data_IF_922354721316
#
_entry.id   IF_922354721316
#
_cell.length_a   1.000
_cell.length_b   1.000
_cell.length_c   1.000
_cell.angle_alpha   90.00
_cell.angle_beta   90.00
_cell.angle_gamma   90.00
#
_symmetry.space_group_name_H-M   'P 1'
#
loop_
_entity.id
_entity.type
_entity.pdbx_description
1 polymer ?
#
# COMPACT_ATOMS: atom_id res chain seq x y z
N UNK A 1 -18.01 27.65 -0.71
CA UNK A 1 -18.70 27.69 -2.19
C UNK A 1 -17.94 28.98 -2.89
N UNK A 2 -17.21 28.57 -4.06
CA UNK A 2 -16.68 29.43 -5.18
C UNK A 2 -17.38 29.38 -6.29
N UNK A 3 -17.81 30.57 -6.94
CA UNK A 3 -18.00 30.42 -8.20
C UNK A 3 -17.71 31.31 -8.96
N UNK A 4 -16.71 30.26 -10.24
CA UNK A 4 -16.43 31.69 -11.88
C UNK A 4 -16.92 31.10 -12.59
N UNK A 5 -16.52 32.15 -13.20
CA UNK A 5 -17.39 31.85 -14.92
C UNK A 5 -16.50 31.69 -16.28
N UNK A 6 -16.15 30.62 -17.07
CA UNK A 6 -14.91 30.83 -17.36
C UNK A 6 -15.70 31.17 -18.63
N UNK A 7 -15.73 32.07 -19.23
CA UNK A 7 -16.59 32.19 -21.00
C UNK A 7 -18.02 31.64 -20.86
N UNK A 8 -18.67 30.44 -21.31
CA UNK A 8 -19.64 30.14 -21.58
C UNK A 8 -19.97 29.00 -20.33
N UNK A 9 -19.04 28.34 -19.83
CA UNK A 9 -18.68 27.55 -18.63
C UNK A 9 -18.71 28.16 -17.32
N UNK A 10 -20.23 27.27 -16.42
CA UNK A 10 -19.88 27.85 -15.04
C UNK A 10 -19.12 26.96 -14.23
N UNK A 11 -18.44 27.47 -13.69
CA UNK A 11 -17.40 26.28 -12.37
C UNK A 11 -18.07 26.91 -10.88
N UNK A 12 -18.26 25.71 -10.03
CA UNK A 12 -19.19 25.96 -8.87
C UNK A 12 -18.46 24.73 -8.19
N UNK A 13 -17.61 25.26 -6.73
CA UNK A 13 -16.72 24.52 -6.17
C UNK A 13 -17.30 24.09 -4.56
N UNK A 14 -17.19 23.77 -3.89
CA UNK A 14 -17.94 23.34 -2.89
C UNK A 14 -17.04 22.42 -1.66
N UNK A 15 -16.64 23.02 -0.87
CA UNK A 15 -15.39 22.10 0.15
C UNK A 15 -16.64 21.58 1.31
N UNK A 16 -16.90 19.98 1.34
CA UNK A 16 -17.63 19.85 1.82
C UNK A 16 -17.40 19.62 3.82
N UNK A 17 -16.26 20.35 3.88
CA UNK A 17 -15.35 20.00 5.61
C UNK A 17 -15.57 21.41 5.59
N UNK A 18 -15.97 22.53 4.83
CA UNK A 18 -16.70 23.79 6.00
C UNK A 18 -18.04 23.57 6.04
N UNK A 19 -18.43 24.46 7.03
CA UNK A 19 -19.47 24.30 7.79
C UNK A 19 -20.96 24.71 6.57
N UNK A 20 -21.10 23.82 6.18
CA UNK A 20 -22.08 23.89 4.80
C UNK A 20 -23.51 23.95 5.11
N UNK A 21 -24.69 24.75 5.04
CA UNK A 21 -25.85 24.21 5.15
C UNK A 21 -26.36 23.43 4.44
N UNK A 22 -26.51 21.91 4.03
CA UNK A 22 -26.79 20.99 3.31
C UNK A 22 -28.38 21.52 2.68
N UNK A 23 -29.32 22.18 3.40
CA UNK A 23 -30.71 22.90 2.70
C UNK A 23 -30.08 23.71 1.35
N UNK A 24 -28.70 24.93 1.73
CA UNK A 24 -28.34 25.50 0.64
C UNK A 24 -28.00 25.05 -0.61
N UNK A 25 -27.19 23.70 -0.47
CA UNK A 25 -27.03 22.79 -1.79
C UNK A 25 -27.76 22.06 -2.42
N UNK A 26 -29.01 21.68 -1.71
CA UNK A 26 -30.29 21.55 -2.16
C UNK A 26 -31.40 22.03 -2.71
N UNK A 27 -31.00 23.86 -2.35
CA UNK A 27 -32.16 24.01 -3.22
C UNK A 27 -31.40 25.05 -4.57
N UNK A 28 -30.67 25.07 -4.17
CA UNK A 28 -29.38 26.35 -4.94
C UNK A 28 -28.84 25.29 -6.20
N UNK A 29 -28.29 24.58 -6.23
CA UNK A 29 -27.82 23.14 -7.00
C UNK A 29 -28.48 22.39 -7.08
N UNK A 30 -29.42 21.79 -6.78
CA UNK A 30 -30.34 20.69 -7.13
C UNK A 30 -29.65 19.46 -6.80
N UNK A 31 -28.54 19.31 -6.07
CA UNK A 31 -28.03 18.21 -4.93
C UNK A 31 -28.68 17.52 -4.66
N UNK A 32 -28.85 15.98 -4.64
CA UNK A 32 -29.63 15.24 -4.29
C UNK A 32 -28.71 14.95 -2.52
N UNK A 33 -29.69 14.09 -1.44
CA UNK A 33 -28.78 13.89 -0.52
C UNK A 33 -27.59 12.08 -0.51
N UNK A 34 -28.26 11.78 -1.85
CA UNK A 34 -27.31 10.34 -2.31
C UNK A 34 -26.07 11.02 -3.19
N UNK A 35 -26.07 12.34 -3.73
CA UNK A 35 -24.92 12.73 -4.22
C UNK A 35 -23.87 13.29 -2.69
N UNK A 36 -24.64 13.57 -1.92
CA UNK A 36 -23.76 14.24 -0.73
C UNK A 36 -23.02 13.26 -0.12
N UNK A 37 -23.56 12.21 0.43
CA UNK A 37 -23.13 11.05 0.49
C UNK A 37 -22.17 10.37 0.31
N UNK A 38 -22.33 10.32 -1.48
CA UNK A 38 -20.70 9.80 -1.99
C UNK A 38 -19.94 10.35 -1.95
N UNK A 39 -20.19 11.89 -1.69
CA UNK A 39 -18.87 12.86 -1.96
C UNK A 39 -18.09 12.95 -0.34
N UNK A 40 -18.95 12.58 0.65
CA UNK A 40 -18.74 12.68 2.14
C UNK A 40 -18.12 11.47 2.38
N UNK A 41 -18.23 10.25 1.73
CA UNK A 41 -17.64 8.79 2.24
C UNK A 41 -16.65 8.74 1.46
N UNK A 42 -15.50 8.53 2.56
CA UNK A 42 -14.12 8.61 2.28
C UNK A 42 -14.24 6.96 1.46
N UNK A 43 -14.46 5.87 1.70
CA UNK A 43 -14.63 4.82 0.96
C UNK A 43 -15.27 4.18 -0.58
N UNK A 44 -15.95 5.30 -0.80
CA UNK A 44 -16.90 5.56 -1.98
C UNK A 44 -16.40 5.44 -3.12
N UNK A 45 -16.68 4.10 -3.85
CA UNK A 45 -15.96 3.82 -5.31
C UNK A 45 -16.11 4.78 -6.02
N UNK A 46 -15.01 5.30 -7.29
CA UNK A 46 -15.06 5.81 -8.62
C UNK A 46 -16.44 5.16 -9.08
N UNK A 47 -17.40 6.05 -9.65
CA UNK A 47 -18.54 5.03 -10.97
C UNK A 47 -19.10 6.44 -11.31
N UNK A 48 -20.05 5.98 -12.38
CA UNK A 48 -21.02 7.31 -12.94
C UNK A 48 -22.11 7.00 -12.72
N UNK A 49 -23.15 7.89 -12.54
CA UNK A 49 -24.27 7.89 -12.74
C UNK A 49 -25.18 9.33 -13.58
N UNK A 50 -25.95 8.56 -14.74
CA UNK A 50 -26.63 9.51 -15.71
C UNK A 50 -28.06 9.48 -15.49
N UNK A 51 -28.60 10.62 -14.83
CA UNK A 51 -30.00 11.10 -14.50
C UNK A 51 -30.58 11.61 -16.51
N UNK A 52 -30.81 10.76 -17.15
CA UNK A 52 -31.48 11.32 -18.44
C UNK A 52 -32.70 12.25 -18.06
N UNK A 53 -33.49 11.98 -17.11
CA UNK A 53 -34.69 13.25 -16.89
C UNK A 53 -33.81 15.00 -16.65
N UNK A 54 -32.82 14.83 -15.64
CA UNK A 54 -32.31 16.05 -15.58
C UNK A 54 -31.08 16.44 -15.97
N UNK A 55 -31.15 15.72 -17.61
CA UNK A 55 -29.92 15.91 -18.03
C UNK A 55 -28.83 16.46 -17.41
N UNK A 56 -28.22 15.16 -16.30
CA UNK A 56 -27.40 15.41 -14.83
C UNK A 56 -26.42 13.99 -15.03
N UNK A 57 -25.29 14.42 -15.09
CA UNK A 57 -24.10 13.15 -15.17
C UNK A 57 -23.79 13.86 -13.06
N UNK A 58 -23.47 12.56 -12.71
CA UNK A 58 -22.69 12.40 -11.50
C UNK A 58 -21.35 11.83 -12.45
N UNK A 59 -20.17 12.23 -11.96
CA UNK A 59 -19.35 11.18 -11.87
C UNK A 59 -18.37 11.32 -10.21
N UNK A 60 -18.29 10.51 -9.92
CA UNK A 60 -17.21 9.80 -8.33
C UNK A 60 -16.05 9.37 -8.94
N UNK A 61 -14.70 10.37 -8.89
CA UNK A 61 -13.25 9.64 -8.91
C UNK A 61 -12.49 9.79 -7.96
N UNK A 62 -11.75 8.79 -8.03
CA UNK A 62 -11.07 8.77 -6.75
C UNK A 62 -9.27 9.66 -7.23
N UNK A 63 -9.44 10.72 -6.07
CA UNK A 63 -8.11 11.21 -5.78
C UNK A 63 -6.72 11.07 -5.37
N UNK A 64 -5.85 10.32 -5.53
CA UNK A 64 -4.67 10.42 -4.47
C UNK A 64 -4.07 11.74 -3.68
N UNK A 65 -4.21 11.16 -2.40
CA UNK A 65 -3.02 12.93 -1.60
C UNK A 65 -2.09 13.00 -1.69
N UNK A 66 -1.99 14.31 -1.65
CA UNK A 66 -0.29 14.90 -2.53
C UNK A 66 0.42 14.97 -1.31
N UNK A 67 0.02 14.73 -0.04
CA UNK A 67 0.88 13.99 0.97
C UNK A 67 0.60 13.08 2.06
N UNK A 68 1.15 12.50 2.51
CA UNK A 68 1.07 11.31 3.83
C UNK A 68 0.15 11.77 4.76
N UNK A 69 -0.70 11.25 4.86
CA UNK A 69 -2.03 10.85 6.31
C UNK A 69 -1.36 10.23 7.31
N UNK A 70 -0.99 10.04 8.19
CA UNK A 70 -0.18 9.27 9.28
C UNK A 70 0.88 8.52 8.56
N UNK A 71 1.61 9.21 7.84
CA UNK A 71 2.61 8.26 6.83
C UNK A 71 2.81 7.41 5.72
N UNK A 72 1.02 7.12 5.95
CA UNK A 72 0.41 6.53 4.57
C UNK A 72 0.04 7.15 3.23
N UNK A 73 0.03 6.65 1.82
CA UNK A 73 -0.71 7.22 1.11
C UNK A 73 -1.60 6.87 0.85
N UNK A 74 -3.02 7.54 0.86
CA UNK A 74 -4.48 7.03 0.77
C UNK A 74 -4.83 7.80 -0.88
N UNK A 75 -6.59 7.64 -1.24
CA UNK A 75 -7.29 8.08 -1.93
C UNK A 75 -8.77 8.29 -1.60
N UNK A 76 -9.10 9.54 -1.71
CA UNK A 76 -10.35 10.26 -1.51
C UNK A 76 -11.24 10.50 -2.82
N UNK A 77 -12.66 10.40 -2.91
CA UNK A 77 -13.16 10.92 -3.77
C UNK A 77 -13.55 12.01 -4.26
N UNK A 78 -13.64 12.55 -5.18
CA UNK A 78 -13.83 14.13 -5.66
C UNK A 78 -15.10 13.49 -6.68
N UNK A 79 -16.43 14.60 -6.69
CA UNK A 79 -17.41 14.24 -7.27
C UNK A 79 -17.57 15.25 -8.12
N UNK A 80 -17.89 14.94 -9.47
CA UNK A 80 -17.97 15.84 -10.58
C UNK A 80 -19.67 15.80 -10.58
N UNK A 81 -20.88 16.91 -11.30
CA UNK A 81 -21.90 16.83 -11.30
C UNK A 81 -21.93 18.05 -12.71
N UNK A 82 -21.61 17.13 -13.89
CA UNK A 82 -22.40 17.89 -15.09
C UNK A 82 -23.50 18.21 -15.72
N UNK A 83 -23.96 19.57 -15.67
CA UNK A 83 -25.53 19.83 -15.88
C UNK A 83 -25.72 20.95 -17.11
N UNK A 84 -26.22 20.77 -17.98
CA UNK A 84 -25.95 21.94 -19.58
C UNK A 84 -24.48 22.72 -19.44
N UNK A 85 -24.08 23.64 -19.03
CA UNK A 85 -22.38 24.21 -19.20
C UNK A 85 -21.98 24.60 -17.98
N UNK A 86 -22.21 24.31 -17.11
CA UNK A 86 -21.85 23.59 -15.31
C UNK A 86 -21.87 22.72 -15.54
N UNK A 87 -19.92 22.69 -14.54
CA UNK A 87 -19.60 22.23 -14.22
C UNK A 87 -19.61 22.47 -12.25
N UNK A 88 -19.99 21.38 -11.56
CA UNK A 88 -19.75 21.40 -10.01
C UNK A 88 -19.02 20.77 -9.45
N UNK A 89 -18.10 20.76 -8.59
CA UNK A 89 -17.26 19.94 -7.92
C UNK A 89 -17.59 19.92 -6.37
N UNK A 90 -17.63 18.69 -5.80
CA UNK A 90 -17.68 18.69 -4.65
C UNK A 90 -16.05 17.76 -3.92
N UNK A 91 -15.43 18.66 -3.44
CA UNK A 91 -14.69 17.99 -2.83
C UNK A 91 -14.16 18.22 -0.62
N UNK A 92 -12.90 17.85 -0.95
CA UNK A 92 -13.13 17.54 0.77
C UNK A 92 -11.65 18.58 0.89
N UNK A 93 -10.94 18.85 2.33
CA UNK A 93 -9.48 19.09 2.32
C UNK A 93 -8.73 18.39 1.88
N UNK A 94 -8.58 17.19 1.51
CA UNK A 94 -7.26 15.54 1.12
C UNK A 94 -7.70 16.06 -0.25
N UNK A 95 -8.21 16.64 -0.83
CA UNK A 95 -8.15 16.74 -2.53
C UNK A 95 -8.36 18.73 -3.39
N UNK A 96 -8.51 19.19 -1.99
CA UNK A 96 -8.35 20.58 -1.83
C UNK A 96 -7.55 21.22 -3.14
N UNK A 97 -6.07 20.51 -2.53
CA UNK A 97 -5.17 20.63 -3.83
C UNK A 97 -5.64 20.66 -5.63
N UNK A 98 -6.35 20.09 -5.84
CA UNK A 98 -6.74 20.02 -7.47
C UNK A 98 -7.60 21.23 -7.25
N UNK A 99 -8.25 21.65 -6.52
CA UNK A 99 -8.50 22.90 -7.00
C UNK A 99 -7.91 24.14 -7.99
N UNK A 100 -6.88 24.62 -7.10
CA UNK A 100 -5.61 25.19 -8.00
C UNK A 100 -5.45 24.76 -9.15
N UNK A 101 -5.33 23.96 -9.31
CA UNK A 101 -5.14 23.04 -10.44
C UNK A 101 -6.07 22.75 -11.39
N UNK A 102 -7.54 22.44 -11.28
CA UNK A 102 -8.31 22.89 -12.58
C UNK A 102 -8.55 24.61 -12.27
N UNK A 103 -9.14 25.57 -11.80
CA UNK A 103 -8.89 27.09 -12.12
C UNK A 103 -6.98 26.85 -13.08
N UNK A 104 -6.29 26.63 -12.81
CA UNK A 104 -5.29 26.65 -14.00
C UNK A 104 -5.55 25.65 -15.51
N UNK A 105 -6.74 24.72 -15.26
CA UNK A 105 -6.74 24.10 -16.21
C UNK A 105 -8.01 25.00 -17.20
N UNK A 106 -8.88 25.49 -16.56
CA UNK A 106 -9.63 26.69 -16.82
C UNK A 106 -9.45 27.79 -17.85
N UNK A 107 -8.49 28.19 -16.87
CA UNK A 107 -7.15 29.46 -17.40
C UNK A 107 -6.72 29.10 -18.57
N UNK A 108 -6.63 28.08 -19.19
CA UNK A 108 -5.86 27.60 -20.50
C UNK A 108 -6.66 28.13 -21.85
N UNK A 109 -6.00 28.33 -22.77
CA UNK A 109 -6.84 28.27 -24.15
C UNK A 109 -7.31 26.99 -24.49
N UNK A 110 -7.60 25.98 -24.13
CA UNK A 110 -7.53 24.79 -24.38
C UNK A 110 -9.13 23.78 -23.79
N UNK A 111 -10.11 24.84 -23.32
CA UNK A 111 -11.02 24.29 -22.55
C UNK A 111 -12.31 24.94 -23.20
N UNK A 112 -13.32 24.88 -24.19
CA UNK A 112 -14.11 25.41 -24.10
C UNK A 112 -15.44 24.57 -24.17
N UNK A 113 -15.23 23.42 -23.57
CA UNK A 113 -16.73 22.84 -22.99
C UNK A 113 -16.57 22.15 -21.76
N UNK A 114 -17.55 21.43 -21.01
CA UNK A 114 -17.82 20.70 -20.05
C UNK A 114 -17.12 19.45 -20.13
N UNK A 115 -17.38 19.06 -21.21
CA UNK A 115 -16.16 17.52 -22.06
C UNK A 115 -14.87 17.91 -21.60
N UNK A 116 -14.54 18.79 -22.66
CA UNK A 116 -12.95 19.02 -22.80
C UNK A 116 -12.45 19.64 -21.08
N UNK A 117 -13.07 20.36 -20.15
CA UNK A 117 -12.72 20.27 -19.15
C UNK A 117 -12.82 18.99 -18.01
N UNK A 118 -13.63 17.93 -18.22
CA UNK A 118 -13.59 16.42 -17.46
C UNK A 118 -12.71 15.92 -17.73
N UNK A 119 -12.25 15.83 -19.28
CA UNK A 119 -11.41 15.04 -19.92
C UNK A 119 -9.64 15.90 -19.20
N UNK A 120 -9.31 16.74 -19.70
CA UNK A 120 -8.35 17.59 -18.74
C UNK A 120 -7.99 17.52 -17.24
N UNK A 121 -9.41 17.32 -16.42
CA UNK A 121 -9.49 16.93 -15.18
C UNK A 121 -9.08 15.71 -14.69
N UNK A 122 -10.06 14.55 -15.49
CA UNK A 122 -9.32 13.24 -15.34
C UNK A 122 -8.44 12.92 -15.42
N UNK A 123 -7.26 13.85 -16.70
CA UNK A 123 -5.33 13.17 -16.77
C UNK A 123 -4.81 13.75 -15.91
N UNK A 124 -5.36 15.21 -15.61
CA UNK A 124 -4.59 15.91 -14.09
C UNK A 124 -4.85 14.97 -12.69
N UNK A 125 -6.09 14.51 -12.41
CA UNK A 125 -5.77 13.65 -11.40
C UNK A 125 -5.05 12.56 -11.73
N UNK A 126 -5.35 11.72 -13.04
CA UNK A 126 -4.67 10.49 -13.38
C UNK A 126 -2.72 10.79 -13.01
N UNK A 127 -2.34 12.00 -13.33
CA UNK A 127 -0.96 12.61 -13.43
C UNK A 127 -0.17 12.71 -11.79
N UNK A 128 -1.31 12.70 -10.82
CA UNK A 128 -0.84 13.11 -9.69
C UNK A 128 -0.48 11.53 -8.94
N UNK A 129 -1.59 10.63 -9.42
CA UNK A 129 -1.10 9.14 -9.05
C UNK A 129 0.49 8.83 -9.49
N UNK A 130 0.30 9.30 -10.58
CA UNK A 130 2.18 9.23 -11.55
C UNK A 130 3.11 9.30 -10.23
N UNK A 131 2.97 10.66 -10.04
CA UNK A 131 3.83 11.53 -8.98
C UNK A 131 3.89 10.66 -8.03
N UNK A 132 2.93 10.01 -6.88
CA UNK A 132 2.73 9.63 -5.93
C UNK A 132 3.47 7.87 -6.06
N UNK A 133 3.02 7.30 -7.18
CA UNK A 133 3.16 5.95 -7.18
C UNK A 133 5.35 5.92 -7.85
N UNK A 134 5.55 7.09 -8.46
CA UNK A 134 7.49 7.15 -8.60
C UNK A 134 7.57 7.35 -7.11
N UNK A 135 7.21 8.01 -6.31
CA UNK A 135 7.75 8.44 -4.76
C UNK A 135 7.82 7.17 -3.97
N UNK A 136 6.69 6.76 -4.39
CA UNK A 136 6.29 5.02 -3.43
C UNK A 136 7.38 4.02 -4.17
N UNK A 137 7.77 4.23 -5.53
CA UNK A 137 8.55 2.82 -5.78
C UNK A 137 10.00 3.26 -5.37
N UNK A 138 10.32 4.57 -5.27
CA UNK A 138 11.76 5.05 -4.52
C UNK A 138 11.90 4.47 -3.42
N UNK A 139 10.60 5.05 -2.34
CA UNK A 139 10.69 4.38 -0.90
C UNK A 139 11.10 2.91 -0.84
N UNK A 140 9.81 2.20 -1.97
CA UNK A 140 10.27 0.42 -1.72
C UNK A 140 11.58 0.29 -1.99
N UNK A 141 12.49 0.28 -2.93
CA UNK A 141 13.81 0.28 -2.86
C UNK A 141 14.78 0.59 -2.04
N UNK A 142 14.59 1.99 -1.55
CA UNK A 142 15.08 2.19 0.00
C UNK A 142 15.21 1.18 1.55
N UNK A 143 13.63 0.87 0.95
CA UNK A 143 12.99 -0.28 2.23
C UNK A 143 13.81 -1.37 2.01
N UNK A 144 13.76 -2.22 0.54
CA UNK A 144 14.40 -3.04 -0.14
C UNK A 144 15.78 -3.20 0.14
N UNK A 145 16.79 -2.20 -0.11
CA UNK A 145 18.25 -2.46 0.53
C UNK A 145 18.71 -2.42 2.03
N UNK A 146 17.39 -1.71 2.96
CA UNK A 146 17.60 -1.34 4.28
C UNK A 146 17.57 -2.69 4.93
N UNK A 147 16.56 -3.68 4.91
CA UNK A 147 16.01 -4.49 4.85
C UNK A 147 17.13 -5.49 4.68
N UNK A 148 17.63 -5.81 3.43
CA UNK A 148 19.01 -6.83 2.99
C UNK A 148 20.06 -6.60 4.50
N UNK A 149 20.15 -5.66 4.71
CA UNK A 149 21.07 -5.14 6.19
C UNK A 149 21.05 -5.64 7.39
N UNK A 150 19.67 -5.32 7.95
CA UNK A 150 18.68 -5.63 8.95
C UNK A 150 17.49 -5.77 9.26
N UNK A 151 16.86 -6.94 9.67
CA UNK A 151 15.54 -6.91 9.33
C UNK A 151 15.23 -7.16 10.83
N UNK A 152 14.28 -6.06 11.26
CA UNK A 152 13.27 -5.77 12.74
C UNK A 152 11.96 -5.62 12.20
N UNK A 153 11.38 -5.93 13.77
CA UNK A 153 9.37 -6.20 13.70
C UNK A 153 8.58 -4.99 13.12
N UNK A 154 9.42 -4.49 13.62
CA UNK A 154 8.95 -2.90 13.29
C UNK A 154 8.92 -2.21 12.01
N UNK A 155 9.94 -2.68 11.09
CA UNK A 155 9.81 -2.29 10.34
C UNK A 155 8.83 -3.63 9.23
N UNK A 156 8.99 -4.59 9.52
CA UNK A 156 7.67 -5.43 8.97
C UNK A 156 6.28 -4.65 9.38
N UNK A 157 5.70 -4.31 10.37
CA UNK A 157 4.88 -3.62 10.44
C UNK A 157 4.73 -2.12 9.53
N UNK A 158 5.54 -1.24 9.62
CA UNK A 158 5.41 -0.68 8.19
C UNK A 158 5.21 -0.86 7.20
N UNK A 159 5.99 -1.97 6.94
CA UNK A 159 5.93 -2.74 4.96
C UNK A 159 4.21 -2.47 5.16
N UNK A 160 3.88 -3.68 6.19
CA UNK A 160 2.57 -3.89 5.76
C UNK A 160 1.49 -2.94 6.19
N UNK A 161 1.75 -1.59 6.81
CA UNK A 161 0.79 -0.46 6.62
C UNK A 161 1.19 0.00 5.14
N UNK A 162 2.04 0.02 4.55
CA UNK A 162 2.61 0.51 3.05
C UNK A 162 1.49 -0.06 2.08
N UNK A 163 1.58 -1.82 2.26
CA UNK A 163 0.67 -2.71 1.83
C UNK A 163 -0.30 -2.51 1.93
N UNK A 164 -0.97 -1.91 2.69
CA UNK A 164 -2.27 -2.14 3.00
C UNK A 164 -2.83 -0.66 1.99
N UNK A 165 -2.10 0.61 2.19
CA UNK A 165 -2.01 1.56 1.69
C UNK A 165 -2.00 1.30 0.03
N UNK A 166 -1.07 0.56 -0.57
CA UNK A 166 -1.22 0.40 -1.92
C UNK A 166 -2.17 -0.79 -2.54
N UNK A 167 -3.06 -1.41 -1.51
CA UNK A 167 -3.98 -2.26 -1.74
C UNK A 167 -5.39 -0.93 -2.13
N UNK A 168 -5.12 0.29 -1.29
CA UNK A 168 -6.14 1.00 -1.51
C UNK A 168 -6.24 2.03 -2.66
N UNK A 169 -4.52 2.25 -2.99
CA UNK A 169 -4.30 3.00 -4.22
C UNK A 169 -4.18 2.27 -5.67
N UNK A 170 -4.45 0.67 -5.18
CA UNK A 170 -4.48 -0.35 -6.62
C UNK A 170 -5.98 -0.10 -6.75
N UNK A 171 -7.09 -0.69 -5.63
CA UNK A 171 -8.52 -0.84 -5.86
C UNK A 171 -8.98 1.05 -6.60
N UNK A 172 -8.41 1.91 -5.84
CA UNK A 172 -8.69 3.12 -6.81
C UNK A 172 -8.93 3.55 -8.37
N UNK A 173 -7.24 2.88 -8.79
CA UNK A 173 -6.91 2.69 -9.45
C UNK A 173 -7.56 2.33 -10.91
N UNK A 174 -8.08 1.23 -10.17
CA UNK A 174 -8.89 -0.12 -10.86
C UNK A 174 -9.89 0.47 -11.43
N UNK A 175 -10.91 1.37 -10.19
CA UNK A 175 -12.27 1.56 -10.39
C UNK A 175 -12.22 3.10 -11.25
N UNK A 176 -11.30 3.48 -11.89
CA UNK A 176 -11.09 4.95 -12.13
C UNK A 176 -10.80 4.67 -13.11
N UNK A 177 -10.32 3.74 -13.77
CA UNK A 177 -9.90 2.82 -15.19
C UNK A 177 -11.32 2.52 -15.95
N UNK A 178 -12.17 1.51 -14.99
CA UNK A 178 -13.58 0.98 -15.50
C UNK A 178 -14.65 1.86 -15.16
N UNK A 179 -14.60 3.55 -14.78
CA UNK A 179 -15.18 4.38 -15.14
C UNK A 179 -15.10 4.70 -16.36
N UNK A 180 -13.66 5.15 -16.55
CA UNK A 180 -13.43 5.64 -18.03
C UNK A 180 -13.85 4.84 -19.44
N UNK A 181 -13.73 3.21 -19.18
CA UNK A 181 -14.19 2.56 -19.90
C UNK A 181 -15.46 2.71 -20.29
N UNK A 182 -16.55 2.60 -19.37
CA UNK A 182 -17.98 3.07 -18.87
C UNK A 182 -18.19 4.52 -19.52
N UNK A 183 -17.07 5.09 -19.47
CA UNK A 183 -17.84 6.62 -20.30
C UNK A 183 -17.47 6.52 -22.07
N UNK A 184 -16.77 5.46 -22.32
CA UNK A 184 -16.51 5.22 -24.04
C UNK A 184 -17.41 4.40 -24.23
N UNK A 185 -18.40 3.49 -23.27
CA UNK A 185 -19.62 2.44 -23.58
C UNK A 185 -20.59 3.30 -24.52
N UNK A 186 -20.74 3.76 -25.73
CA UNK A 186 -22.32 4.23 -26.25
C UNK A 186 -23.34 3.62 -25.49
N UNK A 187 -23.50 2.64 -24.75
CA UNK A 187 -24.71 2.36 -24.31
C UNK A 187 -25.11 2.92 -22.75
N UNK A 188 -24.27 4.39 -22.38
CA UNK A 188 -24.62 5.14 -21.42
C UNK A 188 -25.67 6.35 -21.83
N UNK A 189 -25.86 6.59 -23.49
CA UNK A 189 -26.48 7.37 -23.95
C UNK A 189 -26.52 9.16 -23.47
N UNK A 190 -25.14 9.38 -23.00
CA UNK A 190 -25.17 10.34 -22.62
C UNK A 190 -24.23 11.31 -23.20
N UNK A 191 -25.32 12.57 -23.26
CA UNK A 191 -25.04 13.65 -24.62
C UNK A 191 -23.81 14.43 -24.63
N UNK A 192 -22.94 14.34 -22.90
CA UNK A 192 -21.60 15.16 -22.62
C UNK A 192 -20.40 14.42 -23.75
N UNK A 193 -20.65 13.44 -23.82
CA UNK A 193 -19.67 12.64 -24.33
C UNK A 193 -19.75 11.81 -25.58
N UNK A 194 -20.72 12.40 -26.60
CA UNK A 194 -21.11 12.06 -27.87
C UNK A 194 -20.31 12.20 -28.58
N UNK A 195 -19.74 13.05 -28.82
CA UNK A 195 -18.98 14.05 -29.64
C UNK A 195 -17.25 13.33 -29.79
N UNK A 196 -16.49 13.62 -29.00
CA UNK A 196 -14.72 13.56 -29.54
C UNK A 196 -14.11 12.66 -28.69
N UNK A 197 -13.70 11.27 -29.61
CA UNK A 197 -12.97 10.33 -28.12
C UNK A 197 -11.85 10.42 -28.19
N UNK A 198 -11.03 11.48 -28.78
CA UNK A 198 -9.75 10.88 -28.73
C UNK A 198 -9.27 11.97 -26.91
N UNK A 199 -9.99 12.91 -26.67
CA UNK A 199 -9.68 13.36 -25.26
C UNK A 199 -9.86 12.17 -24.02
N UNK A 200 -10.83 11.83 -24.18
CA UNK A 200 -11.42 10.47 -23.01
C UNK A 200 -10.29 9.78 -23.39
N UNK A 201 -10.04 9.14 -24.67
CA UNK A 201 -9.13 8.32 -25.12
C UNK A 201 -7.50 8.55 -24.49
N UNK A 202 -7.04 9.85 -24.31
CA UNK A 202 -6.03 10.19 -24.21
C UNK A 202 -6.15 9.99 -21.98
N UNK A 203 -7.15 10.45 -21.64
CA UNK A 203 -7.20 10.21 -19.94
C UNK A 203 -7.63 8.72 -19.54
N UNK A 204 -8.30 8.27 -20.65
CA UNK A 204 -8.36 6.23 -20.49
C UNK A 204 -6.51 5.82 -20.52
N UNK A 205 -5.54 6.01 -21.28
CA UNK A 205 -4.35 5.57 -21.61
C UNK A 205 -3.50 6.05 -20.15
N UNK A 206 -3.69 7.21 -19.96
CA UNK A 206 -2.80 7.73 -18.57
C UNK A 206 -3.69 6.74 -17.19
N UNK A 207 -4.80 6.58 -16.99
CA UNK A 207 -5.46 5.94 -16.24
C UNK A 207 -5.17 4.18 -16.23
N UNK A 208 -5.45 3.81 -17.59
CA UNK A 208 -4.49 2.55 -17.37
C UNK A 208 -3.20 2.22 -17.24
N UNK A 209 -2.39 3.13 -17.59
CA UNK A 209 -0.97 3.08 -17.10
C UNK A 209 -0.94 3.43 -16.09
N UNK A 210 -1.84 4.06 -15.04
CA UNK A 210 -1.56 4.04 -13.40
C UNK A 210 -1.61 2.94 -13.01
N UNK A 211 -3.19 2.15 -13.51
CA UNK A 211 -3.41 1.44 -13.03
C UNK A 211 -2.56 -0.34 -13.03
N UNK A 212 -1.91 -0.70 -14.30
CA UNK A 212 -0.83 -1.31 -14.32
C UNK A 212 0.61 -0.75 -13.41
N UNK A 213 0.98 0.16 -13.80
CA UNK A 213 2.16 0.85 -12.23
C UNK A 213 1.61 0.60 -11.04
N UNK A 214 0.10 0.61 -10.19
CA UNK A 214 -0.56 0.46 -9.62
C UNK A 214 -0.44 -1.02 -9.09
N UNK A 215 -0.60 -2.33 -9.82
CA UNK A 215 -0.35 -3.99 -9.53
C UNK A 215 0.77 -4.13 -9.80
N UNK A 216 1.94 -3.64 -10.49
CA UNK A 216 3.21 -3.93 -10.55
C UNK A 216 3.68 -3.72 -9.16
N UNK A 217 3.42 -2.41 -8.42
CA UNK A 217 4.02 -1.78 -7.60
C UNK A 217 3.26 -2.78 -5.76
N UNK A 218 2.20 -3.01 -5.72
CA UNK A 218 1.62 -4.15 -5.03
C UNK A 218 2.06 -5.37 -5.04
N UNK A 219 2.25 -5.68 -6.39
CA UNK A 219 2.85 -7.30 -6.06
C UNK A 219 4.05 -7.41 -5.84
N UNK A 220 4.83 -6.47 -6.12
CA UNK A 220 6.41 -5.97 -5.88
C UNK A 220 6.35 -6.17 -3.93
N UNK A 221 5.77 -5.54 -3.74
CA UNK A 221 5.46 -5.04 -1.96
C UNK A 221 4.65 -6.54 -1.03
N UNK A 222 3.79 -7.09 -1.67
CA UNK A 222 3.56 -8.78 -1.60
C UNK A 222 4.54 -9.80 -1.57
N UNK A 223 5.64 -9.84 -2.63
CA UNK A 223 7.04 -10.66 -2.68
C UNK A 223 7.75 -10.22 -1.63
N UNK A 224 8.21 -9.12 -1.42
CA UNK A 224 9.19 -8.21 -0.44
C UNK A 224 8.65 -9.08 0.50
N UNK A 225 7.26 -8.87 0.68
CA UNK A 225 6.54 -8.95 2.67
C UNK A 225 6.80 -10.44 2.61
N UNK A 226 6.79 -11.25 2.15
CA UNK A 226 7.30 -12.71 1.83
C UNK A 226 8.42 -12.99 1.86
N UNK A 227 9.47 -12.37 1.58
CA UNK A 227 10.77 -12.48 1.24
C UNK A 227 11.02 -12.20 2.76
N UNK A 228 10.38 -10.85 3.26
CA UNK A 228 11.07 -10.67 5.24
C UNK A 228 10.54 -11.92 5.91
N UNK A 229 9.34 -12.30 5.65
CA UNK A 229 8.49 -13.56 6.56
C UNK A 229 9.77 -14.81 6.57
N UNK A 230 10.32 -14.62 5.25
CA UNK A 230 11.20 -15.80 5.09
C UNK A 230 12.42 -15.38 5.97
N UNK A 231 13.42 -14.08 5.96
CA UNK A 231 14.29 -13.81 6.65
C UNK A 231 14.29 -14.18 7.78
N UNK A 232 13.34 -13.47 8.63
CA UNK A 232 12.76 -13.66 10.20
C UNK A 232 12.58 -14.85 10.43
N UNK A 233 12.36 -16.17 9.88
CA UNK A 233 12.14 -17.48 10.35
C UNK A 233 13.74 -18.01 9.96
N UNK A 234 13.81 -17.28 9.11
CA UNK A 234 15.62 -18.44 9.23
C UNK A 234 16.16 -17.49 10.46
N UNK A 235 16.14 -16.59 10.64
CA UNK A 235 17.08 -15.89 11.88
C UNK A 235 16.34 -16.33 13.06
N UNK A 236 14.83 -17.22 13.15
CA UNK A 236 14.52 -17.89 14.02
C UNK A 236 15.61 -18.96 13.99
N UNK A 237 15.70 -19.99 13.10
CA UNK A 237 15.95 -21.31 12.96
C UNK A 237 17.32 -21.20 12.90
N UNK A 238 18.04 -20.26 12.57
CA UNK A 238 19.63 -20.26 12.99
C UNK A 238 19.99 -19.97 15.10
N UNK A 239 19.15 -19.29 15.20
CA UNK A 239 19.18 -18.63 16.97
C UNK A 239 18.84 -19.62 17.88
N UNK A 240 17.87 -20.76 16.81
CA UNK A 240 17.79 -21.98 17.89
C UNK A 240 18.48 -23.35 17.83
N UNK A 241 18.97 -23.53 16.33
CA UNK A 241 20.56 -23.90 16.10
C UNK A 241 21.49 -23.51 17.20
N UNK A 242 22.07 -22.21 17.27
CA UNK A 242 22.97 -21.41 18.07
C UNK A 242 22.65 -22.17 19.65
N UNK A 243 21.06 -21.68 20.30
CA UNK A 243 20.95 -22.64 21.60
C UNK A 243 21.35 -23.69 21.72
N UNK A 244 20.28 -24.81 20.59
CA UNK A 244 20.68 -26.02 20.71
C UNK A 244 21.82 -26.87 20.76
N UNK A 245 23.14 -25.98 20.16
CA UNK A 245 24.05 -26.58 19.86
C UNK A 245 24.93 -26.82 21.16
N UNK A 246 24.84 -25.07 21.95
CA UNK A 246 25.28 -24.60 23.26
C UNK A 246 24.44 -25.28 23.95
N UNK A 247 23.25 -25.86 24.30
CA UNK A 247 22.69 -27.24 25.24
C UNK A 247 22.96 -28.17 24.45
N UNK A 248 23.30 -28.57 23.80
CA UNK A 248 23.90 -30.14 23.88
C UNK A 248 25.51 -30.27 24.04
N UNK A 249 26.24 -29.00 24.24
CA UNK A 249 27.35 -28.74 24.33
C UNK A 249 27.59 -28.60 25.84
N UNK A 250 26.68 -28.21 26.92
CA UNK A 250 26.61 -27.86 27.81
C UNK A 250 26.26 -29.44 28.58
N UNK A 251 25.11 -29.91 28.42
CA UNK A 251 24.67 -31.19 28.62
C UNK A 251 25.60 -32.60 28.63
N UNK A 252 26.77 -32.13 27.36
CA UNK A 252 27.86 -33.39 27.55
C UNK A 252 28.52 -33.55 29.11
N UNK A 253 28.82 -32.71 29.51
CA UNK A 253 29.68 -32.84 30.95
C UNK A 253 28.96 -33.31 32.22
N UNK A 254 27.54 -32.72 32.25
CA UNK A 254 26.40 -32.70 33.03
C UNK A 254 26.31 -34.43 33.02
N UNK A 255 25.82 -34.72 31.95
CA UNK A 255 25.79 -36.78 31.99
C UNK A 255 26.90 -37.40 32.58
N UNK A 256 28.13 -37.16 32.31
CA UNK A 256 29.62 -37.44 32.44
C UNK A 256 29.65 -37.23 34.25
N UNK A 257 29.70 -36.61 34.57
CA UNK A 257 29.48 -36.09 35.89
C UNK A 257 28.21 -36.62 36.62
N UNK A 258 27.07 -36.34 35.86
CA UNK A 258 26.14 -37.31 36.34
C UNK A 258 26.29 -38.94 36.58
N UNK A 259 26.73 -39.73 35.73
CA UNK A 259 26.84 -40.83 35.99
C UNK A 259 28.08 -41.38 36.96
N UNK A 260 29.41 -40.08 37.23
CA UNK A 260 30.03 -40.71 38.16
C UNK A 260 29.93 -40.03 39.58
N UNK A 261 28.37 -39.32 39.81
CA UNK A 261 27.89 -38.63 41.07
C UNK A 261 27.16 -39.58 41.60
N UNK A 262 26.91 -41.44 40.61
CA UNK A 262 25.84 -41.83 41.07
C UNK A 262 26.47 -42.67 42.39
N UNK A 263 26.00 -43.30 43.24
CA UNK A 263 27.20 -44.09 44.51
C UNK A 263 26.82 -45.70 43.93
N UNK A 264 27.23 -45.93 43.06
CA UNK A 264 27.94 -47.23 42.56
C UNK A 264 29.43 -47.53 42.30
N UNK A 265 29.56 -48.39 43.24
CA UNK A 265 30.95 -49.17 43.42
C UNK A 265 31.36 -49.01 42.02
N UNK A 266 32.75 -47.76 41.72
CA UNK A 266 33.12 -47.65 40.63
C UNK A 266 34.42 -49.24 40.55
N UNK A 267 34.69 -49.82 39.24
CA UNK A 267 35.62 -50.52 38.93
C UNK A 267 37.21 -50.52 39.71
N UNK A 268 37.56 -51.18 39.99
CA UNK A 268 38.70 -51.48 41.14
C UNK A 268 39.81 -50.68 39.95
N UNK A 269 39.80 -50.32 38.89
CA UNK A 269 40.50 -49.76 37.61
C UNK A 269 40.82 -48.43 37.97
N UNK A 270 39.56 -47.67 38.59
CA UNK A 270 39.32 -46.34 38.71
C UNK A 270 39.44 -46.00 39.92
N UNK A 271 39.89 -46.67 41.30
CA UNK A 271 39.84 -46.33 42.33
C UNK A 271 41.15 -46.60 42.77
N UNK A 272 41.78 -47.47 42.38
CA UNK A 272 43.58 -48.01 42.51
C UNK A 272 44.34 -47.06 42.54
N UNK A 273 44.36 -46.17 41.32
CA UNK A 273 45.47 -45.49 40.93
C UNK A 273 45.10 -44.12 41.10
N UNK A 274 46.04 -43.15 41.63
CA UNK A 274 46.03 -41.58 41.63
C UNK A 274 45.76 -41.08 40.23
N UNK A 275 46.11 -41.72 39.09
CA UNK A 275 46.38 -41.47 37.82
C UNK A 275 44.84 -41.42 37.08
N UNK A 276 43.52 -42.26 37.73
CA UNK A 276 42.39 -42.33 37.06
C UNK A 276 41.49 -41.20 36.69
N UNK A 277 41.65 -39.91 37.51
CA UNK A 277 41.02 -39.11 37.61
C UNK A 277 41.15 -37.99 36.17
N UNK A 278 42.62 -38.15 36.00
CA UNK A 278 43.09 -37.79 34.92
C UNK A 278 42.70 -38.27 33.45
N UNK A 279 42.04 -40.14 33.17
CA UNK A 279 41.54 -40.53 32.49
C UNK A 279 40.57 -40.02 32.12
N UNK A 280 39.59 -40.03 33.15
CA UNK A 280 38.09 -39.00 32.92
C UNK A 280 37.73 -38.18 32.92
N UNK A 281 38.78 -36.84 32.84
CA UNK A 281 38.98 -35.84 32.57
C UNK A 281 39.00 -36.16 30.70
N UNK A 282 40.59 -36.48 30.58
CA UNK A 282 40.49 -36.83 29.26
C UNK A 282 39.25 -37.43 28.28
N UNK A 283 38.69 -38.13 29.19
CA UNK A 283 37.66 -39.07 28.35
C UNK A 283 37.06 -37.92 28.28
N UNK A 284 36.65 -36.92 28.97
CA UNK A 284 35.32 -36.20 28.65
C UNK A 284 35.80 -35.15 27.77
N UNK A 285 36.80 -34.24 28.01
CA UNK A 285 37.57 -33.81 26.62
C UNK A 285 37.40 -34.05 25.39
N UNK A 286 37.58 -35.59 25.24
CA UNK A 286 37.86 -36.14 24.09
C UNK A 286 36.20 -36.09 23.71
N UNK A 287 35.19 -36.89 24.56
CA UNK A 287 33.88 -36.90 24.23
C UNK A 287 33.16 -35.63 23.80
N UNK A 288 33.63 -34.47 24.39
CA UNK A 288 33.23 -33.01 24.08
C UNK A 288 33.59 -32.91 22.62
N UNK A 289 35.03 -32.85 22.29
CA UNK A 289 35.53 -32.56 21.14
C UNK A 289 35.07 -33.22 19.95
N UNK A 290 34.76 -34.77 20.15
CA UNK A 290 34.44 -35.66 18.94
C UNK A 290 32.53 -34.90 19.19
N UNK A 291 31.83 -34.53 20.20
CA UNK A 291 30.24 -34.07 20.21
C UNK A 291 30.46 -32.79 19.12
N UNK A 292 31.38 -32.08 19.84
CA UNK A 292 31.56 -30.55 19.26
C UNK A 292 31.58 -30.44 17.54
N UNK A 293 32.44 -31.57 17.18
CA UNK A 293 33.06 -32.24 15.67
C UNK A 293 31.67 -32.24 15.42
N UNK A 294 30.73 -33.24 15.71
CA UNK A 294 29.28 -33.63 14.85
C UNK A 294 28.64 -32.54 15.19
N UNK A 295 27.98 -31.70 15.97
CA UNK A 295 27.80 -30.59 15.77
C UNK A 295 28.32 -29.64 14.85
N UNK A 296 28.96 -29.59 14.62
CA UNK A 296 30.14 -28.40 13.83
C UNK A 296 29.59 -29.04 12.16
N UNK A 297 29.68 -30.65 11.77
CA UNK A 297 29.61 -31.23 10.47
C UNK A 297 28.32 -31.03 10.33
N UNK A 298 27.52 -31.68 11.33
CA UNK A 298 25.77 -31.48 11.26
C UNK A 298 25.33 -29.48 10.49
N UNK A 299 25.70 -28.56 11.59
CA UNK A 299 25.70 -27.37 11.16
C UNK A 299 26.09 -27.01 9.75
N UNK A 300 27.18 -26.92 9.69
CA UNK A 300 27.77 -26.85 7.94
C UNK A 300 26.74 -27.58 6.80
N UNK A 301 26.30 -28.67 6.78
CA UNK A 301 25.27 -29.29 5.53
C UNK A 301 24.55 -28.51 5.52
N UNK A 302 23.89 -27.56 6.87
CA UNK A 302 22.24 -27.36 6.73
C UNK A 302 22.49 -25.50 6.71
N UNK A 303 23.31 -25.25 6.19
CA UNK A 303 23.71 -23.36 5.83
C UNK A 303 24.01 -23.82 4.65
#
# INVERSE_FOLDING_TARGET
MEEKQFGNLTWICVNLDENLDNQQLKTDLAIDEKIIAYASDVDELAHIDYHAKLERLVLVYDAIHDEKDDNIYATTPVTFILKENRVIILHTNDNAYLIEQFIALFESESIDSVYDFICAALVCISKNYFHVLERLNKELKEIREKLRKKTTKNRLLTLSDIEMAMIGIKSSSKQNYLVLEQLEDSSLNCPFFAGDSEKLSAAKIEARQILEMSELTAQTMAQLSETYNNVLNNQLNDTMKILTGLSILLATPDIITGFFGINVPLPDILTGNSWSWLLIIGLIVLFALLMGRILFWVFRQKT
#
